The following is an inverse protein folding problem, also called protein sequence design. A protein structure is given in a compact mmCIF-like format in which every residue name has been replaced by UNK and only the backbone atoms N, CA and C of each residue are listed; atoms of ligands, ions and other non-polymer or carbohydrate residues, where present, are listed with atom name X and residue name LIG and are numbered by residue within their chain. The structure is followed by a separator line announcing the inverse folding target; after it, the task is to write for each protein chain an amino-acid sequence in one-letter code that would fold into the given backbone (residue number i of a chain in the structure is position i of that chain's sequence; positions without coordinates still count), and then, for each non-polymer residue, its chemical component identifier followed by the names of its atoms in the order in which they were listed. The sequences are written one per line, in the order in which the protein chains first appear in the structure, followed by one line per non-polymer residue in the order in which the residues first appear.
data_IF_979391552514
#
_entry.id   IF_979391552514
#
_cell.length_a   1.000
_cell.length_b   1.000
_cell.length_c   1.000
_cell.angle_alpha   90.00
_cell.angle_beta   90.00
_cell.angle_gamma   90.00
#
_symmetry.space_group_name_H-M   'P 1'
#
loop_
_entity.id
_entity.type
_entity.pdbx_description
1 polymer ?
#
# COMPACT_ATOMS: atom_id res chain seq x y z
N UNK A 1 -17.18 -37.18 -7.23
CA UNK A 1 -15.70 -36.40 -6.25
C UNK A 1 -15.48 -35.48 -6.79
N UNK A 2 -15.76 -34.29 -6.06
CA UNK A 2 -15.62 -32.58 -6.20
C UNK A 2 -15.63 -32.38 -5.03
N UNK A 3 -14.51 -32.09 -4.29
CA UNK A 3 -14.47 -31.40 -2.94
C UNK A 3 -14.50 -29.70 -3.79
N UNK A 4 -15.62 -28.97 -2.84
CA UNK A 4 -15.29 -28.21 -2.99
C UNK A 4 -14.71 -27.05 -2.21
N UNK A 5 -13.23 -26.97 -1.59
CA UNK A 5 -12.54 -26.66 -1.10
C UNK A 5 -12.33 -25.59 -0.21
N UNK A 6 -12.91 -26.08 1.39
CA UNK A 6 -12.64 -24.87 2.39
C UNK A 6 -11.28 -23.72 1.87
N UNK A 7 -11.60 -22.48 1.98
CA UNK A 7 -10.74 -21.52 2.58
C UNK A 7 -11.21 -20.28 3.02
N UNK A 8 -11.94 -19.85 4.11
CA UNK A 8 -11.44 -18.35 4.23
C UNK A 8 -10.64 -18.30 5.94
N UNK A 9 -9.80 -18.59 6.18
CA UNK A 9 -8.80 -17.74 7.24
C UNK A 9 -7.69 -17.20 6.70
N UNK A 10 -7.23 -15.69 6.35
CA UNK A 10 -6.31 -15.26 6.46
C UNK A 10 -6.47 -14.25 7.53
N UNK A 11 -6.61 -14.26 8.79
CA UNK A 11 -6.23 -13.57 9.65
C UNK A 11 -4.94 -12.66 9.70
N UNK A 12 -4.98 -12.74 8.13
CA UNK A 12 -3.75 -11.56 8.12
C UNK A 12 -3.64 -10.22 8.93
N UNK A 13 -2.63 -10.47 9.41
CA UNK A 13 -2.73 -8.39 10.66
C UNK A 13 -2.96 -7.44 9.53
N UNK A 14 -3.72 -6.20 9.62
CA UNK A 14 -4.09 -5.25 9.20
C UNK A 14 -2.73 -4.40 8.41
N UNK A 15 -2.54 -4.30 7.56
CA UNK A 15 -1.74 -3.28 7.10
C UNK A 15 -1.94 -1.93 7.78
N UNK A 16 -1.23 -1.50 8.61
CA UNK A 16 -1.54 -0.08 8.54
C UNK A 16 -1.97 0.84 7.53
N UNK A 17 -2.80 1.65 8.15
CA UNK A 17 -3.41 2.86 6.74
C UNK A 17 -2.34 3.91 6.54
N UNK A 18 -2.01 3.86 5.61
CA UNK A 18 -1.48 4.81 4.92
C UNK A 18 -2.05 6.42 5.24
N UNK A 19 -3.24 6.40 4.97
CA UNK A 19 -4.22 7.37 5.09
C UNK A 19 -4.37 8.15 6.70
N UNK A 20 -4.02 9.33 6.36
CA UNK A 20 -3.77 10.22 7.74
C UNK A 20 -2.02 10.22 8.33
N UNK A 21 -1.18 9.20 7.84
CA UNK A 21 0.33 9.05 7.60
C UNK A 21 0.74 10.85 7.48
N UNK A 22 1.70 10.92 8.09
CA UNK A 22 2.59 12.10 7.43
C UNK A 22 3.45 11.95 6.51
N UNK A 23 4.44 13.02 5.86
CA UNK A 23 5.10 12.33 5.12
C UNK A 23 6.15 11.91 5.27
N UNK A 24 6.96 12.25 6.49
CA UNK A 24 8.57 11.11 6.87
C UNK A 24 7.78 9.68 7.41
N UNK A 25 6.04 9.59 7.76
CA UNK A 25 5.29 8.09 8.32
C UNK A 25 5.41 7.50 7.29
N UNK A 26 4.51 8.10 5.93
CA UNK A 26 4.80 7.60 4.77
C UNK A 26 6.06 7.35 3.91
N UNK A 27 7.10 7.97 4.52
CA UNK A 27 8.96 7.41 3.86
C UNK A 27 9.37 6.19 4.57
N UNK A 28 8.84 6.56 6.08
CA UNK A 28 9.33 4.91 6.72
C UNK A 28 8.82 3.92 6.02
N UNK A 29 7.19 4.00 6.26
CA UNK A 29 6.70 2.75 5.93
C UNK A 29 6.83 1.85 4.23
N UNK A 30 7.50 2.96 3.28
CA UNK A 30 8.01 2.99 2.07
C UNK A 30 8.76 2.09 2.35
N UNK A 31 10.31 2.88 3.42
CA UNK A 31 11.59 2.24 3.21
C UNK A 31 11.39 1.26 4.19
N UNK A 32 10.56 0.41 5.01
CA UNK A 32 9.96 -1.02 5.85
C UNK A 32 9.57 -2.36 4.42
N UNK A 33 9.31 -1.60 3.33
CA UNK A 33 8.93 -2.38 1.96
C UNK A 33 9.95 -2.72 0.91
N UNK A 34 11.44 -2.37 1.48
CA UNK A 34 12.85 -2.79 0.86
C UNK A 34 13.10 -1.64 -0.23
N UNK A 35 12.07 -0.72 -0.49
CA UNK A 35 11.99 0.56 -1.66
C UNK A 35 13.74 1.29 -1.28
N UNK A 36 14.39 1.12 -2.48
CA UNK A 36 15.55 2.32 -2.61
C UNK A 36 15.62 3.31 -2.18
N UNK A 37 16.66 3.90 -1.42
CA UNK A 37 16.03 5.16 -0.48
C UNK A 37 16.17 6.71 -1.72
N UNK A 38 16.83 6.49 -2.96
CA UNK A 38 16.67 7.16 -4.10
C UNK A 38 15.19 7.28 -4.46
N UNK A 39 14.56 6.37 -4.48
CA UNK A 39 12.58 5.98 -5.04
C UNK A 39 12.20 6.37 -3.86
N UNK A 40 12.13 6.78 -2.85
CA UNK A 40 11.06 6.64 -1.40
C UNK A 40 10.53 8.11 -1.81
N UNK A 41 11.28 8.71 -1.85
CA UNK A 41 10.36 10.51 -1.82
C UNK A 41 9.69 10.52 -3.23
N UNK A 42 9.58 10.06 -4.59
CA UNK A 42 8.97 9.10 -5.70
C UNK A 42 7.49 8.18 -5.28
N UNK A 43 7.95 7.42 -4.57
CA UNK A 43 6.65 6.47 -4.02
C UNK A 43 5.44 7.02 -3.20
N UNK A 44 5.98 8.04 -2.28
CA UNK A 44 5.49 8.30 -1.32
C UNK A 44 4.59 9.70 -2.03
N UNK A 45 5.22 10.67 -3.05
CA UNK A 45 4.60 11.47 -4.44
C UNK A 45 3.60 10.72 -4.86
N UNK A 46 3.36 9.34 -5.68
CA UNK A 46 2.33 8.49 -5.93
C UNK A 46 1.71 8.39 -5.04
N UNK A 47 1.68 7.83 -3.96
CA UNK A 47 1.12 7.16 -3.09
C UNK A 47 -0.09 8.43 -2.59
N UNK A 48 0.13 9.43 -1.97
CA UNK A 48 -0.24 10.78 -2.36
C UNK A 48 -1.30 11.39 -3.14
N UNK A 49 -0.51 11.21 -4.32
CA UNK A 49 -1.51 12.33 -5.43
C UNK A 49 -2.74 10.87 -5.92
N UNK A 50 -2.56 9.48 -5.06
CA UNK A 50 -3.66 9.20 -5.13
C UNK A 50 -4.79 9.01 -4.58
N UNK A 51 -3.93 8.74 -3.15
CA UNK A 51 -4.87 8.78 -1.79
C UNK A 51 -5.67 10.40 -1.81
N UNK A 52 -5.21 11.40 -2.06
CA UNK A 52 -6.07 12.60 -2.30
C UNK A 52 -6.25 13.16 -3.19
N UNK A 53 -5.18 13.03 -4.58
CA UNK A 53 -6.38 13.65 -5.48
C UNK A 53 -6.93 12.70 -6.19
N UNK A 54 -6.99 11.30 -5.98
CA UNK A 54 -8.23 10.79 -7.24
C UNK A 54 -8.70 10.05 -5.94
N UNK A 55 -8.76 9.69 -4.62
CA UNK A 55 -8.95 9.46 -3.59
C UNK A 55 -9.13 7.61 -3.69
N UNK A 56 -8.42 7.06 -4.45
CA UNK A 56 -7.81 5.68 -3.55
C UNK A 56 -7.93 5.16 -2.83
N UNK A 57 -8.62 4.22 -2.56
CA UNK A 57 -8.67 3.77 -1.42
C UNK A 57 -8.10 1.98 -1.37
N UNK A 58 -7.47 1.79 -2.27
CA UNK A 58 -6.53 0.17 -3.05
C UNK A 58 -5.51 0.42 -3.81
N UNK A 59 -4.61 -0.52 -3.79
CA UNK A 59 -3.07 -0.15 -4.70
C UNK A 59 -3.82 -1.21 -5.95
N UNK A 60 -4.93 -2.06 -6.07
CA UNK A 60 -5.30 -1.99 -7.34
C UNK A 60 -5.28 -1.16 -8.30
N UNK A 61 -5.79 0.47 -7.55
CA UNK A 61 -6.41 1.90 -8.45
C UNK A 61 -5.01 2.34 -8.71
N UNK A 62 -4.17 2.37 -8.11
CA UNK A 62 -2.78 3.05 -8.51
C UNK A 62 -2.13 2.55 -9.87
N UNK A 63 -2.18 2.39 -10.51
CA UNK A 63 -1.33 1.99 -11.41
C UNK A 63 -0.05 2.53 -11.94
N UNK A 64 0.63 3.22 -11.13
CA UNK A 64 1.94 3.77 -11.16
C UNK A 64 2.88 2.90 -10.12
N UNK A 65 1.99 2.11 -9.60
CA UNK A 65 2.47 1.68 -7.77
C UNK A 65 3.02 0.27 -8.97
N UNK A 66 4.39 0.07 -9.69
CA UNK A 66 4.92 -0.92 -9.89
C UNK A 66 6.40 -1.45 -9.39
#
# INVERSE_FOLDING_TARGET
MTDAASAVSSGGATAPSLVGLTRPELTAAVAALDVPERQRNMRVRQLWRWMYNRGASGFEEMSDLG
#
